data_IF_375138606313
#
_entry.id   IF_375138606313
#
_cell.length_a   1.000
_cell.length_b   1.000
_cell.length_c   1.000
_cell.angle_alpha   90.00
_cell.angle_beta   90.00
_cell.angle_gamma   90.00
#
_symmetry.space_group_name_H-M   'P 1'
#
loop_
_entity.id
_entity.type
_entity.pdbx_description
1 polymer ?
#
# COMPACT_ATOMS: atom_id res chain seq x y z
N UNK A 1 1.04 5.60 28.57
CA UNK A 1 -0.25 5.12 27.75
C UNK A 1 -0.15 4.48 27.16
N UNK A 2 -0.56 2.69 27.33
CA UNK A 2 -0.19 2.05 26.86
C UNK A 2 -1.41 1.81 25.72
N UNK A 3 -1.21 1.94 24.19
CA UNK A 3 -1.62 1.37 23.32
C UNK A 3 -1.43 -0.13 23.16
N UNK A 4 -2.59 -0.43 23.62
CA UNK A 4 -2.42 -1.86 23.62
C UNK A 4 -2.61 -2.95 22.20
N UNK A 5 -1.74 -3.99 22.25
CA UNK A 5 -1.64 -4.37 20.64
C UNK A 5 -2.98 -4.48 19.78
N UNK A 6 -4.09 -5.13 20.62
CA UNK A 6 -5.41 -5.05 19.78
C UNK A 6 -5.44 -3.31 19.26
N UNK A 7 -5.50 -2.29 19.43
CA UNK A 7 -5.70 -1.02 19.02
C UNK A 7 -4.31 -0.91 18.16
N UNK A 8 -3.79 -0.97 18.39
CA UNK A 8 -2.57 -0.87 17.27
C UNK A 8 -2.97 -1.85 15.40
N UNK A 9 -3.30 -3.22 16.16
CA UNK A 9 -4.18 -3.79 15.26
C UNK A 9 -5.51 -3.48 14.34
N UNK A 10 -6.45 -2.96 15.09
CA UNK A 10 -7.81 -2.63 14.87
C UNK A 10 -7.75 -1.48 13.88
N UNK A 11 -6.53 -0.42 14.16
CA UNK A 11 -5.97 0.88 13.63
C UNK A 11 -5.50 0.26 11.94
N UNK A 12 -4.47 -0.40 12.36
CA UNK A 12 -3.87 -0.88 11.09
C UNK A 12 -5.14 -1.53 10.18
N UNK A 13 -5.78 -2.49 10.46
CA UNK A 13 -6.60 -3.17 9.11
C UNK A 13 -7.88 -2.01 9.06
N UNK A 14 -8.01 -1.05 9.57
CA UNK A 14 -9.18 -0.19 8.71
C UNK A 14 -8.71 0.95 7.97
N UNK A 15 -7.21 0.66 7.99
CA UNK A 15 -6.48 1.92 7.15
C UNK A 15 -6.37 0.98 6.06
N UNK A 16 -6.13 0.00 6.23
CA UNK A 16 -5.96 -1.02 4.99
C UNK A 16 -7.47 -1.54 4.07
N UNK A 17 -8.25 -1.47 5.06
CA UNK A 17 -9.61 -1.32 4.06
C UNK A 17 -9.81 -0.29 3.38
N UNK A 18 -9.14 1.07 3.78
CA UNK A 18 -9.48 2.38 3.51
C UNK A 18 -8.90 2.67 2.36
N UNK A 19 -7.77 2.35 2.08
CA UNK A 19 -6.92 2.73 0.74
C UNK A 19 -7.52 1.83 -0.18
N UNK A 20 -7.20 0.13 0.39
CA UNK A 20 -8.06 -0.44 -0.81
C UNK A 20 -9.33 -0.44 -1.12
N UNK A 21 -10.46 0.26 -0.57
CA UNK A 21 -11.42 0.83 -0.65
C UNK A 21 -11.31 2.25 -1.99
N UNK A 22 -10.68 2.79 -1.70
CA UNK A 22 -10.35 4.22 -2.29
C UNK A 22 -9.61 3.59 -3.62
N UNK A 23 -8.66 2.42 -3.72
CA UNK A 23 -8.44 1.97 -5.40
C UNK A 23 -9.37 1.06 -5.84
N UNK A 24 -10.41 1.12 -4.89
CA UNK A 24 -11.68 0.09 -6.09
C UNK A 24 -12.50 1.49 -6.46
N UNK A 25 -12.74 2.29 -5.58
CA UNK A 25 -13.29 3.61 -6.40
C UNK A 25 -12.51 4.45 -7.46
N UNK A 26 -11.37 4.51 -7.76
CA UNK A 26 -10.89 4.74 -8.82
C UNK A 26 -10.61 4.05 -9.89
N UNK A 27 -10.86 2.53 -10.12
CA UNK A 27 -10.91 1.38 -10.95
C UNK A 27 -11.72 2.19 -12.36
N UNK A 28 -10.86 2.13 -13.34
CA UNK A 28 -11.43 2.47 -14.64
C UNK A 28 -11.00 4.45 -14.88
N UNK A 29 -10.44 4.83 -13.87
CA UNK A 29 -9.99 5.94 -14.03
C UNK A 29 -8.70 5.87 -14.45
N UNK A 30 -7.99 6.44 -15.70
CA UNK A 30 -6.55 6.47 -16.07
C UNK A 30 -5.71 7.23 -15.65
N UNK A 31 -4.86 6.84 -14.62
CA UNK A 31 -3.77 7.47 -13.94
C UNK A 31 -2.59 7.78 -15.51
N UNK A 32 -2.38 9.11 -16.05
CA UNK A 32 -2.02 9.05 -17.32
C UNK A 32 -0.39 8.79 -17.22
N UNK A 33 0.34 8.56 -16.35
CA UNK A 33 1.54 7.93 -15.70
C UNK A 33 1.99 6.56 -15.37
N UNK A 34 2.16 5.42 -16.23
CA UNK A 34 2.62 4.30 -16.31
C UNK A 34 3.36 4.03 -15.10
N UNK A 35 3.11 4.92 -13.61
CA UNK A 35 3.75 4.51 -12.58
C UNK A 35 2.68 4.34 -11.40
N UNK A 36 2.94 2.63 -11.33
CA UNK A 36 2.12 1.99 -10.04
C UNK A 36 2.52 2.55 -8.30
N UNK A 37 4.03 2.90 -8.30
CA UNK A 37 3.87 3.53 -7.19
C UNK A 37 3.46 4.87 -6.94
N UNK A 38 3.36 5.56 -7.87
CA UNK A 38 2.69 6.83 -7.73
C UNK A 38 0.89 6.42 -7.08
N UNK A 39 0.19 5.46 -8.48
CA UNK A 39 -1.21 5.66 -7.83
C UNK A 39 -1.31 4.62 -6.38
N UNK A 40 -0.19 3.81 -5.78
CA UNK A 40 -0.59 3.09 -4.28
C UNK A 40 0.20 4.21 -3.50
N UNK A 41 1.05 5.09 -3.64
CA UNK A 41 0.83 6.40 -2.82
C UNK A 41 0.03 7.62 -2.87
N UNK A 42 -0.67 7.87 -4.01
CA UNK A 42 -1.87 8.62 -3.91
C UNK A 42 -3.41 7.32 -2.89
N UNK A 43 -3.40 6.88 -2.83
CA UNK A 43 -4.71 5.88 -2.10
C UNK A 43 -3.42 5.67 -0.57
N UNK A 44 -2.26 5.73 -0.36
CA UNK A 44 -2.36 5.91 0.86
C UNK A 44 -2.54 7.13 1.52
N UNK A 45 -2.01 7.79 1.02
CA UNK A 45 -2.37 9.98 1.26
C UNK A 45 -3.51 9.64 1.32
N UNK A 46 -4.86 9.01 0.56
CA UNK A 46 -5.79 9.69 0.95
C UNK A 46 -6.61 9.10 1.88
N UNK A 47 -6.42 7.87 2.20
CA UNK A 47 -6.31 7.26 3.57
C UNK A 47 -5.53 7.59 4.89
N UNK A 48 -4.93 8.88 4.59
CA UNK A 48 -4.26 9.13 6.32
C UNK A 48 -3.33 8.74 6.61
N UNK A 49 -2.62 7.89 5.79
CA UNK A 49 -1.99 6.50 6.42
C UNK A 49 -0.55 7.44 6.71
N UNK A 50 -0.49 7.16 8.35
CA UNK A 50 0.83 7.24 8.93
C UNK A 50 1.95 6.89 8.61
N UNK A 51 2.84 8.35 8.37
CA UNK A 51 4.21 8.67 7.97
C UNK A 51 5.60 9.11 9.53
N UNK A 52 6.43 8.46 9.50
CA UNK A 52 7.44 9.50 10.51
C UNK A 52 7.41 11.17 10.23
N UNK A 53 7.67 11.67 10.88
CA UNK A 53 7.43 13.32 10.98
C UNK A 53 8.44 13.45 10.13
N UNK A 54 8.29 14.64 9.18
CA UNK A 54 8.66 14.77 8.11
C UNK A 54 9.06 13.93 6.39
N UNK A 55 8.61 12.88 6.74
CA UNK A 55 8.23 12.01 5.56
C UNK A 55 7.06 12.15 4.29
N UNK A 56 7.07 11.93 3.86
CA UNK A 56 5.97 11.71 2.47
C UNK A 56 6.01 9.94 1.66
N UNK A 57 5.07 10.29 1.28
CA UNK A 57 4.79 8.59 0.50
C UNK A 57 5.51 9.21 -0.90
N UNK A 58 6.32 8.74 -1.42
CA UNK A 58 7.09 8.34 -2.77
C UNK A 58 6.96 8.00 -3.98
N UNK A 59 6.78 8.38 -4.89
CA UNK A 59 5.98 7.56 -6.20
C UNK A 59 6.71 6.68 -6.53
N UNK A 60 8.20 6.10 -6.21
CA UNK A 60 8.81 5.50 -6.59
C UNK A 60 8.70 3.93 -5.93
N UNK A 61 8.27 3.06 -6.98
CA UNK A 61 8.11 1.69 -5.97
C UNK A 61 9.26 1.45 -5.08
N UNK A 62 11.00 1.58 -5.63
CA UNK A 62 11.62 1.41 -3.93
C UNK A 62 11.37 2.33 -3.40
N UNK A 63 11.03 3.52 -2.83
CA UNK A 63 11.27 3.93 -1.45
C UNK A 63 9.83 4.19 -0.99
N UNK A 64 8.65 3.68 -1.60
CA UNK A 64 7.20 3.05 -1.38
C UNK A 64 7.90 1.77 -0.41
N UNK A 65 8.41 0.62 -1.09
CA UNK A 65 8.59 -0.07 -0.17
C UNK A 65 9.16 -0.40 0.78
N UNK A 66 10.14 0.75 0.88
CA UNK A 66 11.44 0.80 2.16
C UNK A 66 10.61 1.61 3.16
N UNK A 67 9.67 1.98 2.55
CA UNK A 67 8.89 3.18 3.77
C UNK A 67 7.65 1.92 4.26
N UNK A 68 7.45 1.11 3.69
CA UNK A 68 6.63 0.30 4.40
C UNK A 68 7.81 -1.15 5.38
N UNK A 69 7.41 -1.02 6.94
CA UNK A 69 7.70 -1.96 7.93
C UNK A 69 7.62 -3.42 7.65
N UNK A 70 6.64 -4.08 6.66
CA UNK A 70 6.69 -4.97 6.68
C UNK A 70 6.12 -6.26 5.29
N UNK A 71 7.12 -6.69 4.71
CA UNK A 71 7.15 -7.34 2.99
C UNK A 71 6.40 -8.49 3.34
N UNK A 72 4.86 -9.30 2.97
CA UNK A 72 4.20 -10.57 3.11
C UNK A 72 4.70 -10.88 2.03
N UNK A 73 5.33 -12.28 1.54
CA UNK A 73 4.91 -12.81 0.46
C UNK A 73 3.73 -13.26 -0.07
N UNK A 74 3.35 -13.39 -1.03
CA UNK A 74 1.98 -13.43 -2.05
C UNK A 74 1.45 -14.36 -1.21
N UNK A 75 1.78 -15.34 -0.94
CA UNK A 75 0.73 -16.47 -0.77
C UNK A 75 0.33 -16.24 0.96
N UNK A 76 0.77 -15.11 1.54
CA UNK A 76 0.24 -15.08 3.21
C UNK A 76 -0.86 -13.37 2.71
N UNK A 77 -0.94 -12.85 1.82
CA UNK A 77 -1.20 -11.71 1.60
C UNK A 77 -2.47 -11.60 1.45
N UNK A 78 -3.22 -11.03 2.35
CA UNK A 78 -4.98 -10.85 2.72
C UNK A 78 -5.23 -9.40 1.41
N UNK A 79 -6.41 -8.92 1.08
CA UNK A 79 -7.08 -8.00 0.36
C UNK A 79 -6.79 -6.82 1.42
N UNK A 80 -5.73 -5.77 0.63
CA UNK A 80 -4.87 -4.69 1.20
C UNK A 80 -3.90 -4.63 1.21
N UNK A 81 -2.93 -5.93 1.31
CA UNK A 81 -1.38 -5.74 1.07
C UNK A 81 -0.66 -4.99 0.11
N UNK A 82 0.03 -5.03 0.36
CA UNK A 82 0.77 -4.21 -0.67
C UNK A 82 1.84 -5.47 -1.49
N UNK A 83 1.75 -5.60 -2.79
CA UNK A 83 2.35 -6.84 -3.53
C UNK A 83 3.62 -5.91 -4.42
N UNK A 84 4.72 -6.15 -4.49
CA UNK A 84 5.86 -5.71 -5.63
C UNK A 84 6.24 -6.93 -6.90
N UNK A 85 6.90 -6.62 -7.29
CA UNK A 85 7.97 -7.25 -8.33
C UNK A 85 9.11 -6.58 -8.42
N UNK A 86 10.00 -7.37 -8.69
CA UNK A 86 11.32 -6.83 -8.89
C UNK A 86 12.07 -7.55 -7.97
N UNK A 87 13.29 -7.32 -7.35
CA UNK A 87 14.04 -7.66 -6.26
C UNK A 87 13.83 -7.25 -5.02
N UNK A 88 14.05 -7.52 -3.85
CA UNK A 88 14.24 -7.01 -2.41
C UNK A 88 14.40 -5.21 -2.64
N UNK A 89 15.70 -5.40 -3.09
CA UNK A 89 16.79 -4.07 -3.48
C UNK A 89 16.30 -3.48 -4.04
N UNK A 90 15.76 -3.99 -5.71
CA UNK A 90 14.96 -3.12 -6.29
C UNK A 90 13.93 -3.71 -7.04
N UNK A 91 12.51 -3.21 -6.53
CA UNK A 91 11.47 -3.23 -6.78
C UNK A 91 11.03 -2.11 -7.94
N UNK A 92 10.69 -2.68 -9.09
CA UNK A 92 10.06 -1.85 -10.45
C UNK A 92 8.73 -1.85 -10.45
N UNK A 93 7.78 -2.69 -9.66
CA UNK A 93 6.28 -2.47 -9.64
C UNK A 93 5.75 -2.51 -8.39
N UNK A 94 4.88 -1.81 -7.96
CA UNK A 94 3.78 -2.41 -6.56
C UNK A 94 2.00 -2.32 -6.88
N UNK A 95 1.33 -2.63 -6.13
CA UNK A 95 0.09 -2.70 -6.34
C UNK A 95 -0.76 -3.54 -5.09
N UNK A 96 -1.70 -3.09 -5.47
CA UNK A 96 -2.76 -3.19 -4.15
C UNK A 96 -3.07 -4.60 -4.09
N UNK A 97 -3.20 -6.09 -3.14
CA UNK A 97 -3.98 -6.97 -3.70
C UNK A 97 -5.41 -6.42 -3.06
N UNK A 98 -6.19 -7.78 -4.05
CA UNK A 98 -7.58 -7.30 -3.78
C UNK A 98 -8.30 -8.94 -3.22
N UNK A 99 -7.61 -10.11 -3.52
CA UNK A 99 -7.90 -11.15 -3.10
C UNK A 99 -8.23 -11.93 -4.80
N UNK A 100 -7.99 -13.27 -4.78
CA UNK A 100 -8.57 -14.18 -5.83
C UNK A 100 -7.41 -14.03 -6.83
N UNK A 101 -6.34 -13.93 -6.23
CA UNK A 101 -5.18 -13.48 -7.25
C UNK A 101 -5.06 -12.21 -8.27
N UNK A 102 -6.00 -11.39 -7.75
CA UNK A 102 -6.00 -10.09 -8.50
C UNK A 102 -5.42 -8.95 -7.54
N UNK A 103 -5.15 -7.60 -8.10
CA UNK A 103 -4.48 -6.70 -8.31
C UNK A 103 -4.62 -5.33 -8.57
N UNK A 104 -4.37 -4.34 -8.05
CA UNK A 104 -4.47 -2.74 -8.84
C UNK A 104 -3.17 -1.64 -8.75
N UNK A 105 -2.75 -1.61 -9.72
CA UNK A 105 -1.67 -1.57 -10.31
C UNK A 105 -1.74 -0.23 -11.20
#
# INVERSE_FOLDING_TARGET
>A
MAITTVGLLLTHNNMQNDYLKLALDNLGKTFNDYNSGRFVAQQLMRAQVPLPEGSHWDASPAHLIKQMHHLLGVLQATPGDLLFWGTQNAPYEVGIYVGGNHFIA
#
